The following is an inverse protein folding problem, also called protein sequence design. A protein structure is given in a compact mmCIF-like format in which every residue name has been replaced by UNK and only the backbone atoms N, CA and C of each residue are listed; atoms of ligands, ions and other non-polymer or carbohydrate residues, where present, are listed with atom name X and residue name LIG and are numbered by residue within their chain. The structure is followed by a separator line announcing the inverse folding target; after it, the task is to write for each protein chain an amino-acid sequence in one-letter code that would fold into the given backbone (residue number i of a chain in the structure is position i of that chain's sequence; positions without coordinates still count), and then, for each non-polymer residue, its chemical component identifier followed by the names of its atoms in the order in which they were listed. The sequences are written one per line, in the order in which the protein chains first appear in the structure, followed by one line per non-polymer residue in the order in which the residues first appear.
data_IF_399294984625
#
_entry.id   IF_399294984625
#
_cell.length_a   1.000
_cell.length_b   1.000
_cell.length_c   1.000
_cell.angle_alpha   90.00
_cell.angle_beta   90.00
_cell.angle_gamma   90.00
#
_symmetry.space_group_name_H-M   'P 1'
#
loop_
_entity.id
_entity.type
_entity.pdbx_description
1 polymer ?
#
# COMPACT_ATOMS: atom_id res chain seq x y z
N UNK A 1 -72.62 -33.76 6.08
CA UNK A 1 -73.49 -33.75 4.55
C UNK A 1 -73.08 -32.60 4.41
N UNK A 2 -72.81 -32.72 2.91
CA UNK A 2 -72.61 -32.25 1.69
C UNK A 2 -71.79 -31.35 1.23
N UNK A 3 -70.56 -31.26 0.61
CA UNK A 3 -70.63 -30.87 -0.72
C UNK A 3 -70.95 -29.65 -1.45
N UNK A 4 -69.59 -29.29 -1.74
CA UNK A 4 -69.67 -28.01 -2.18
C UNK A 4 -68.24 -27.70 -2.92
N UNK A 5 -67.66 -28.08 -4.22
CA UNK A 5 -66.52 -27.92 -5.17
C UNK A 5 -66.00 -26.82 -5.59
N UNK A 6 -64.52 -26.79 -5.86
CA UNK A 6 -63.97 -25.51 -6.39
C UNK A 6 -63.96 -24.90 -7.80
N UNK A 7 -63.86 -24.24 -8.20
CA UNK A 7 -63.32 -24.03 -9.74
C UNK A 7 -62.09 -23.04 -9.43
N UNK A 8 -61.41 -23.48 -9.81
CA UNK A 8 -59.69 -22.96 -10.36
C UNK A 8 -60.16 -21.81 -11.57
N UNK A 9 -59.82 -20.61 -11.82
CA UNK A 9 -59.07 -20.31 -13.12
C UNK A 9 -57.55 -20.36 -13.39
N UNK A 10 -56.91 -20.56 -14.29
CA UNK A 10 -56.13 -20.41 -14.96
C UNK A 10 -54.96 -19.49 -15.12
N UNK A 11 -54.00 -20.00 -14.69
CA UNK A 11 -53.02 -18.53 -14.83
C UNK A 11 -52.43 -18.24 -16.59
N UNK A 12 -52.38 -17.05 -17.06
CA UNK A 12 -51.96 -16.80 -17.68
C UNK A 12 -50.41 -16.57 -17.78
N UNK A 13 -50.00 -17.16 -18.07
CA UNK A 13 -48.27 -16.99 -18.25
C UNK A 13 -48.00 -16.11 -19.24
N UNK A 14 -47.29 -15.09 -18.77
CA UNK A 14 -46.64 -13.69 -19.74
C UNK A 14 -45.08 -14.04 -18.87
N UNK A 15 -44.65 -14.02 -19.78
CA UNK A 15 -43.08 -14.56 -20.11
C UNK A 15 -43.04 -13.00 -20.77
N UNK A 16 -41.79 -12.07 -19.57
CA UNK A 16 -41.76 -10.85 -20.32
C UNK A 16 -40.04 -11.29 -20.07
N UNK A 17 -39.79 -11.27 -20.86
CA UNK A 17 -37.96 -11.67 -21.15
C UNK A 17 -37.74 -9.74 -21.70
N UNK A 18 -37.04 -9.59 -20.13
CA UNK A 18 -36.35 -8.24 -20.73
C UNK A 18 -34.86 -8.21 -21.26
N UNK A 19 -34.79 -8.40 -21.77
CA UNK A 19 -33.23 -8.10 -22.18
C UNK A 19 -32.46 -7.18 -22.06
N UNK A 20 -31.85 -7.52 -20.68
CA UNK A 20 -31.09 -6.13 -19.69
C UNK A 20 -29.87 -6.46 -20.78
N UNK A 21 -29.68 -5.18 -21.57
CA UNK A 21 -28.44 -5.07 -21.79
C UNK A 21 -27.57 -4.54 -21.17
N UNK A 22 -26.46 -5.31 -20.14
CA UNK A 22 -25.57 -4.56 -19.29
C UNK A 22 -24.91 -4.31 -20.32
N UNK A 23 -24.36 -2.94 -20.13
CA UNK A 23 -23.46 -2.11 -20.78
C UNK A 23 -22.24 -2.34 -20.24
N UNK A 24 -21.38 -3.14 -19.76
CA UNK A 24 -20.13 -2.91 -19.21
C UNK A 24 -19.33 -1.64 -19.52
N UNK A 25 -20.12 -0.56 -19.08
CA UNK A 25 -18.96 0.31 -19.22
C UNK A 25 -17.43 0.25 -18.17
N UNK A 26 -16.69 -0.93 -18.91
CA UNK A 26 -15.45 -0.53 -18.43
C UNK A 26 -14.74 0.72 -18.60
N UNK A 27 -14.91 1.51 -17.20
CA UNK A 27 -13.89 2.65 -17.33
C UNK A 27 -12.49 2.84 -17.24
N UNK A 28 -12.25 2.63 -18.03
CA UNK A 28 -10.66 2.50 -18.37
C UNK A 28 -10.39 4.07 -18.22
N UNK A 29 -10.22 3.73 -16.94
CA UNK A 29 -9.46 4.78 -16.15
C UNK A 29 -7.90 5.33 -16.51
N UNK A 30 -8.12 6.12 -17.25
CA UNK A 30 -6.65 6.79 -18.33
C UNK A 30 -6.42 7.45 -16.57
N UNK A 31 -5.05 6.43 -15.90
CA UNK A 31 -3.93 6.86 -14.88
C UNK A 31 -3.18 8.16 -15.40
N UNK A 32 -3.95 9.42 -15.36
CA UNK A 32 -3.53 10.46 -15.56
C UNK A 32 -1.86 10.84 -14.81
N UNK A 33 -0.77 10.76 -15.61
CA UNK A 33 0.43 11.38 -14.87
C UNK A 33 0.39 12.55 -13.96
N UNK A 34 1.00 11.84 -12.63
CA UNK A 34 1.09 13.20 -11.86
C UNK A 34 1.92 14.32 -12.21
N UNK A 35 1.37 15.63 -12.18
CA UNK A 35 2.69 16.81 -12.19
C UNK A 35 3.93 16.12 -11.43
N UNK A 36 4.91 16.46 -11.63
CA UNK A 36 6.63 16.74 -10.84
C UNK A 36 6.10 17.39 -9.61
N UNK A 37 5.51 18.09 -9.13
CA UNK A 37 5.20 19.07 -7.82
C UNK A 37 4.74 17.77 -6.96
N UNK A 38 3.40 17.27 -7.20
CA UNK A 38 2.39 16.43 -6.94
C UNK A 38 3.36 14.77 -6.34
N UNK A 39 4.20 14.92 -7.42
CA UNK A 39 5.34 13.56 -7.15
C UNK A 39 6.26 13.85 -6.08
N UNK A 40 6.79 15.08 -5.97
CA UNK A 40 7.46 15.74 -5.24
C UNK A 40 7.16 15.68 -3.92
N UNK A 41 5.39 16.02 -3.73
CA UNK A 41 5.06 16.46 -2.56
C UNK A 41 4.48 14.69 -1.76
N UNK A 42 4.33 13.53 -2.52
CA UNK A 42 4.31 12.03 -2.13
C UNK A 42 5.31 11.82 -1.69
N UNK A 43 6.75 11.74 -2.31
CA UNK A 43 7.48 11.73 -1.69
C UNK A 43 8.22 12.49 -0.63
N UNK A 44 7.64 13.97 -0.18
CA UNK A 44 8.36 14.72 0.94
C UNK A 44 7.61 14.19 2.25
N UNK A 45 6.42 13.96 2.12
CA UNK A 45 5.55 13.34 2.86
C UNK A 45 5.99 12.25 4.00
N UNK A 46 6.56 10.83 2.49
CA UNK A 46 6.73 9.56 3.11
C UNK A 46 8.11 10.08 3.57
N UNK A 47 8.93 10.85 3.31
CA UNK A 47 10.58 11.19 4.05
C UNK A 47 10.24 11.79 5.65
N UNK A 48 8.71 12.77 5.57
CA UNK A 48 8.64 13.00 6.86
C UNK A 48 8.02 12.12 7.74
N UNK A 49 7.30 11.20 7.12
CA UNK A 49 6.93 9.98 8.24
C UNK A 49 8.23 8.99 8.98
N UNK A 50 9.29 9.03 7.84
CA UNK A 50 10.79 8.34 8.42
C UNK A 50 11.60 8.78 9.25
N UNK A 51 10.99 10.51 8.89
CA UNK A 51 12.52 10.89 9.65
C UNK A 51 11.67 11.32 11.25
N UNK A 52 10.71 10.95 11.32
CA UNK A 52 9.83 10.96 12.72
C UNK A 52 10.52 9.33 13.66
N UNK A 53 10.69 9.51 14.96
CA UNK A 53 10.95 8.50 15.76
C UNK A 53 10.16 7.34 15.57
N UNK A 54 10.63 6.44 15.58
CA UNK A 54 10.42 4.92 14.68
C UNK A 54 10.18 3.99 16.05
N UNK A 55 9.56 4.41 17.12
CA UNK A 55 9.01 3.43 17.91
C UNK A 55 8.83 1.50 17.86
N UNK A 56 9.46 1.24 18.81
CA UNK A 56 9.53 -0.23 18.71
C UNK A 56 9.50 -0.84 20.38
N UNK A 57 8.82 -2.12 20.26
CA UNK A 57 8.99 -2.69 21.62
C UNK A 57 9.87 -3.96 21.09
N UNK A 58 9.98 -4.65 20.40
CA UNK A 58 10.38 -5.88 19.64
C UNK A 58 11.48 -5.76 18.20
N UNK A 59 12.21 -6.52 17.59
CA UNK A 59 12.82 -6.49 16.88
C UNK A 59 11.96 -6.71 15.73
N UNK A 60 10.98 -7.14 15.64
CA UNK A 60 9.80 -7.98 14.68
C UNK A 60 8.98 -6.42 14.76
N UNK A 61 9.02 -5.74 15.33
CA UNK A 61 8.14 -4.45 15.11
C UNK A 61 8.99 -3.24 13.72
N UNK A 62 10.51 -3.65 13.48
CA UNK A 62 11.21 -2.72 12.76
C UNK A 62 11.22 -3.70 11.34
N UNK A 63 11.54 -2.63 10.30
CA UNK A 63 11.56 -3.28 8.80
C UNK A 63 12.17 -1.92 8.55
N UNK A 64 12.72 -2.60 7.27
CA UNK A 64 13.50 -1.90 6.39
C UNK A 64 12.48 -0.97 5.58
N UNK A 65 12.30 0.25 5.47
CA UNK A 65 12.02 1.09 4.45
C UNK A 65 11.97 0.63 2.97
N UNK A 66 11.06 0.60 1.91
CA UNK A 66 11.64 0.39 0.70
C UNK A 66 11.00 1.47 -0.48
N UNK A 67 10.81 2.61 -0.02
CA UNK A 67 10.81 3.85 -0.31
C UNK A 67 9.94 4.70 0.61
N UNK A 68 10.65 6.17 0.66
CA UNK A 68 11.47 6.72 -0.96
C UNK A 68 12.92 6.94 -0.29
N UNK A 69 13.71 6.67 -1.64
CA UNK A 69 15.33 7.14 -1.21
C UNK A 69 15.84 5.52 -0.78
N UNK A 70 17.24 5.54 -0.39
CA UNK A 70 17.51 4.75 0.18
C UNK A 70 16.98 4.54 1.83
N UNK A 71 16.92 2.50 1.72
CA UNK A 71 16.62 2.01 2.87
C UNK A 71 16.61 2.66 4.67
N UNK A 72 15.74 2.77 5.42
CA UNK A 72 15.76 3.25 6.24
C UNK A 72 15.25 2.43 7.61
N UNK A 73 15.75 2.78 8.41
CA UNK A 73 15.15 1.81 9.56
C UNK A 73 13.60 2.46 9.83
N UNK A 74 12.85 1.79 10.16
CA UNK A 74 11.02 2.05 10.36
C UNK A 74 10.46 1.15 11.00
N UNK A 75 9.54 1.35 12.09
CA UNK A 75 8.26 0.41 12.42
C UNK A 75 7.54 0.23 11.28
N UNK A 76 7.07 -1.01 11.17
CA UNK A 76 6.03 -1.79 10.52
C UNK A 76 4.47 -0.46 10.50
N UNK A 77 3.97 -0.23 11.37
CA UNK A 77 3.02 1.13 11.19
C UNK A 77 3.39 2.11 10.51
N UNK A 78 4.58 3.27 10.21
CA UNK A 78 5.41 3.46 9.02
C UNK A 78 5.13 3.13 7.96
N UNK A 79 5.97 2.41 7.79
CA UNK A 79 6.07 1.19 6.56
C UNK A 79 4.19 1.07 6.02
N UNK A 80 3.52 0.40 6.53
CA UNK A 80 2.03 0.49 6.43
C UNK A 80 1.56 1.95 6.07
N UNK A 81 1.61 3.18 6.77
CA UNK A 81 1.12 4.35 6.29
C UNK A 81 2.05 4.67 4.80
N UNK A 82 2.95 4.42 4.28
CA UNK A 82 3.73 4.85 3.45
C UNK A 82 3.26 4.35 1.88
N UNK A 83 3.00 2.72 2.30
CA UNK A 83 2.77 2.15 1.42
C UNK A 83 1.42 2.67 0.42
N UNK A 84 0.60 3.23 0.79
CA UNK A 84 -0.47 4.01 -0.35
C UNK A 84 -0.02 5.48 -1.22
N UNK A 85 0.83 5.94 -0.42
CA UNK A 85 1.89 7.01 -0.71
C UNK A 85 2.49 6.36 -2.13
N UNK A 86 3.06 5.11 -1.87
CA UNK A 86 4.28 4.37 -2.96
C UNK A 86 3.38 4.00 -3.90
N UNK A 87 2.20 3.51 -3.47
CA UNK A 87 1.62 3.02 -4.89
C UNK A 87 1.01 4.30 -5.59
N UNK A 88 0.27 5.48 -5.11
CA UNK A 88 -0.17 6.84 -6.03
C UNK A 88 0.88 7.09 -6.50
N UNK A 89 2.73 7.59 -5.75
CA UNK A 89 3.21 7.39 -6.59
C UNK A 89 4.19 6.90 -7.95
N UNK A 90 3.64 5.50 -7.65
CA UNK A 90 4.01 4.57 -8.82
C UNK A 90 3.22 4.98 -10.12
N UNK A 91 1.23 4.96 -9.83
CA UNK A 91 0.27 5.11 -10.26
C UNK A 91 0.58 6.51 -11.36
N UNK A 92 0.81 7.15 -10.92
CA UNK A 92 0.87 8.85 -11.11
C UNK A 92 2.06 8.77 -12.15
N UNK A 93 3.05 7.66 -12.15
CA UNK A 93 3.98 7.76 -13.21
C UNK A 93 5.47 8.49 -12.90
N UNK A 94 5.85 8.56 -11.42
CA UNK A 94 6.31 9.72 -10.75
C UNK A 94 7.92 9.16 -10.93
N UNK A 95 9.07 9.60 -11.04
CA UNK A 95 10.11 8.89 -10.82
C UNK A 95 11.32 8.77 -10.14
N UNK A 96 11.25 8.19 -9.37
CA UNK A 96 12.27 8.53 -8.22
C UNK A 96 13.69 8.64 -8.58
N UNK A 97 14.76 9.75 -8.21
CA UNK A 97 15.62 10.36 -8.27
C UNK A 97 16.61 9.33 -8.25
N UNK A 98 17.66 8.82 -8.97
CA UNK A 98 18.47 8.22 -9.16
C UNK A 98 19.27 8.44 -7.70
N UNK A 99 20.05 7.24 -6.96
CA UNK A 99 20.36 7.53 -5.74
C UNK A 99 21.18 6.23 -5.79
N UNK A 100 23.33 6.66 -5.51
CA UNK A 100 23.43 5.08 -5.03
C UNK A 100 23.20 4.93 -3.57
N UNK A 101 22.41 3.50 -3.43
CA UNK A 101 22.41 3.59 -1.84
C UNK A 101 23.26 2.27 -1.66
N UNK A 102 23.76 2.26 -0.71
CA UNK A 102 24.79 1.04 0.00
C UNK A 102 23.51 -0.08 0.39
N UNK A 103 24.30 -1.23 0.41
CA UNK A 103 23.00 -2.21 1.15
C UNK A 103 23.40 -2.18 2.54
N UNK A 104 22.14 -1.90 3.07
CA UNK A 104 21.75 -1.68 4.51
C UNK A 104 21.86 -2.70 5.47
N UNK A 105 22.39 -1.85 6.55
CA UNK A 105 22.80 -3.73 7.72
C UNK A 105 21.24 -3.90 8.30
N UNK A 106 20.97 -4.33 8.99
CA UNK A 106 19.78 -5.47 9.76
C UNK A 106 19.28 -4.12 10.41
N UNK A 107 17.86 -3.65 10.66
CA UNK A 107 17.06 -3.82 11.20
C UNK A 107 17.34 -4.01 12.69
N UNK A 108 17.20 -3.08 14.17
CA UNK A 108 16.47 -3.99 14.81
C UNK A 108 16.22 -2.55 15.84
N UNK A 109 15.25 -3.11 17.55
CA UNK A 109 14.89 -2.40 18.79
C UNK A 109 15.81 -2.39 18.68
N UNK A 110 16.49 -0.84 19.50
CA UNK A 110 17.41 -0.54 20.05
C UNK A 110 16.78 0.79 20.95
N UNK A 111 16.79 0.69 22.63
CA UNK A 111 16.14 1.49 23.73
C UNK A 111 14.94 2.27 22.89
N UNK A 112 14.13 1.33 22.22
CA UNK A 112 12.87 1.65 21.86
C UNK A 112 12.48 2.32 20.49
N UNK A 113 13.70 2.18 19.67
CA UNK A 113 13.69 2.85 18.43
C UNK A 113 13.91 1.88 17.33
N UNK A 114 13.81 1.73 16.58
CA UNK A 114 14.55 1.12 15.15
C UNK A 114 15.60 1.70 14.67
N UNK A 115 16.32 1.26 14.58
CA UNK A 115 17.72 1.38 14.13
C UNK A 115 18.45 0.73 13.54
N UNK A 116 19.56 0.67 12.32
CA UNK A 116 20.64 -0.13 11.62
C UNK A 116 21.47 -0.68 13.20
N UNK A 117 21.61 -1.87 12.71
CA UNK A 117 22.56 -2.29 13.48
C UNK A 117 24.34 -2.05 13.03
N UNK A 118 24.84 -1.74 14.04
CA UNK A 118 26.15 -0.89 13.62
C UNK A 118 26.74 -2.19 13.12
N UNK A 119 27.41 -1.97 12.08
CA UNK A 119 28.28 -2.82 11.42
C UNK A 119 30.26 -2.76 12.12
N UNK A 120 30.26 -3.73 13.38
CA UNK A 120 31.11 -3.37 13.88
C UNK A 120 32.46 -2.86 13.48
N UNK A 121 33.47 -1.28 13.72
CA UNK A 121 34.62 -1.31 12.68
C UNK A 121 35.69 -2.64 13.70
N UNK A 122 35.74 -3.18 13.14
CA UNK A 122 37.01 -3.76 13.35
C UNK A 122 38.06 -3.05 13.57
N UNK A 123 38.66 -3.09 14.54
CA UNK A 123 39.87 -2.78 14.65
C UNK A 123 40.78 -3.22 13.80
N UNK A 124 41.29 -2.58 13.01
CA UNK A 124 42.42 -3.24 11.97
C UNK A 124 43.56 -3.15 12.90
N UNK A 125 44.15 -4.39 13.22
CA UNK A 125 45.41 -3.86 13.91
C UNK A 125 46.51 -3.59 13.41
N UNK A 126 47.21 -2.39 14.67
CA UNK A 126 47.61 -1.20 14.31
C UNK A 126 48.99 -2.41 14.31
N UNK A 127 49.63 -2.64 13.13
CA UNK A 127 50.79 -3.25 13.04
C UNK A 127 51.95 -2.27 13.63
#
# INVERSE_FOLDING_TARGET
MTHGPTPRPSARLLLSVALGLSTLVSALGCDKALEEKECAKLRGQAFDLLNKAQPCATDNDCVQSEWPGCEKPSNQKTAEAIRPMRAEFTAGQCVEPKQECRKPPQVYCKQGLCVHREVGITPTDEI
#
